data_IF_992820909132
#
_entry.id   IF_992820909132
#
_cell.length_a   1.000
_cell.length_b   1.000
_cell.length_c   1.000
_cell.angle_alpha   90.00
_cell.angle_beta   90.00
_cell.angle_gamma   90.00
#
_symmetry.space_group_name_H-M   'P 1'
#
loop_
_entity.id
_entity.type
_entity.pdbx_description
1 polymer ?
#
# COMPACT_ATOMS: atom_id res chain seq x y z
N UNK A 1 -10.51 -8.34 -9.09
CA UNK A 1 -9.54 -6.75 -9.03
C UNK A 1 -10.77 -5.20 -10.26
N UNK A 2 -10.51 -5.60 -11.01
CA UNK A 2 -10.76 -4.54 -12.11
C UNK A 2 -12.51 -4.00 -12.15
N UNK A 3 -13.19 -5.04 -11.31
CA UNK A 3 -15.06 -4.61 -11.28
C UNK A 3 -14.97 -3.67 -9.62
N UNK A 4 -14.29 -2.57 -8.86
CA UNK A 4 -14.22 -2.49 -7.79
C UNK A 4 -13.88 -2.55 -6.79
N UNK A 5 -12.87 -3.56 -6.86
CA UNK A 5 -11.80 -4.06 -5.22
C UNK A 5 -11.36 -3.08 -5.10
N UNK A 6 -10.90 -2.49 -3.69
CA UNK A 6 -10.50 -1.17 -3.46
C UNK A 6 -8.99 -1.75 -2.16
N UNK A 7 -9.71 -2.75 -1.52
CA UNK A 7 -8.64 -3.37 -0.76
C UNK A 7 -8.80 -4.94 -0.81
N UNK A 8 -7.26 -5.45 -0.38
CA UNK A 8 -7.25 -7.14 -0.26
C UNK A 8 -6.16 -7.18 0.87
N UNK A 9 -6.49 -8.44 1.41
CA UNK A 9 -5.42 -9.09 2.11
C UNK A 9 -4.64 -9.76 1.37
N UNK A 10 -3.10 -9.96 2.32
CA UNK A 10 -1.74 -10.76 1.33
C UNK A 10 -0.89 -11.03 2.79
N UNK A 11 -0.73 -12.74 2.08
CA UNK A 11 -0.06 -13.65 3.51
C UNK A 11 -0.80 -13.45 4.24
N UNK A 12 -2.16 -14.58 4.42
CA UNK A 12 -3.09 -14.62 5.25
C UNK A 12 -2.84 -15.43 5.93
N UNK A 13 -2.55 -15.87 7.26
CA UNK A 13 -3.01 -16.96 8.13
C UNK A 13 -4.35 -16.78 9.32
N UNK A 14 -5.41 -18.10 8.78
CA UNK A 14 -6.87 -17.83 9.21
C UNK A 14 -6.72 -18.43 10.81
N UNK A 15 -5.18 -19.03 11.44
CA UNK A 15 -5.31 -20.17 12.25
C UNK A 15 -4.96 -18.84 13.35
N UNK A 16 -5.04 -19.87 14.51
CA UNK A 16 -5.11 -18.74 16.35
C UNK A 16 -3.57 -19.05 16.18
N UNK A 17 -2.31 -17.81 15.85
CA UNK A 17 -1.39 -18.09 16.19
C UNK A 17 -0.47 -18.09 15.07
N UNK A 18 -1.33 -18.26 13.32
CA UNK A 18 -0.66 -18.60 12.72
C UNK A 18 0.79 -18.03 12.19
N UNK A 19 0.98 -17.02 12.55
CA UNK A 19 1.97 -15.72 11.92
C UNK A 19 3.51 -16.09 13.01
N UNK A 20 3.27 -16.90 13.91
CA UNK A 20 4.63 -17.27 14.99
C UNK A 20 5.08 -18.43 14.15
N UNK A 21 6.38 -18.35 14.23
CA UNK A 21 7.76 -19.58 13.87
C UNK A 21 7.41 -20.69 14.18
N UNK A 22 6.71 -20.86 15.55
CA UNK A 22 7.02 -21.99 16.15
C UNK A 22 5.52 -22.37 16.32
N UNK A 23 4.74 -21.80 15.11
CA UNK A 23 3.02 -21.89 14.91
C UNK A 23 2.93 -23.62 15.17
N UNK A 24 2.11 -24.53 15.92
CA UNK A 24 1.89 -25.46 16.44
C UNK A 24 0.80 -25.99 14.99
N UNK A 25 1.81 -26.96 13.95
CA UNK A 25 0.81 -27.67 12.69
C UNK A 25 -0.17 -28.63 13.63
N UNK A 26 -0.19 -28.39 14.55
CA UNK A 26 -1.12 -30.42 14.96
C UNK A 26 -2.52 -29.83 15.27
N UNK A 27 -2.93 -28.16 15.54
CA UNK A 27 -4.17 -27.78 15.76
C UNK A 27 -4.65 -26.89 14.57
N UNK A 28 -5.96 -27.91 13.64
CA UNK A 28 -6.54 -26.98 13.21
C UNK A 28 -7.26 -25.85 13.46
N UNK A 29 -7.08 -24.60 13.88
CA UNK A 29 -7.75 -23.44 13.84
C UNK A 29 -8.24 -22.80 13.57
N UNK A 30 -7.67 -23.00 11.61
CA UNK A 30 -8.05 -22.19 10.72
C UNK A 30 -9.70 -21.85 10.83
N UNK A 31 -9.76 -20.67 10.10
CA UNK A 31 -11.31 -20.20 10.20
C UNK A 31 -11.92 -20.20 9.31
N UNK A 32 -10.88 -20.82 7.93
CA UNK A 32 -10.96 -21.13 6.73
C UNK A 32 -10.21 -21.54 5.76
N UNK A 33 -10.06 -22.10 4.73
CA UNK A 33 -8.73 -22.38 3.94
C UNK A 33 -8.63 -21.45 2.95
N UNK A 34 -6.81 -21.10 3.19
CA UNK A 34 -6.74 -20.02 2.38
C UNK A 34 -5.62 -20.33 0.60
N UNK A 35 -6.65 -19.95 -0.05
CA UNK A 35 -6.39 -20.22 -1.58
C UNK A 35 -5.63 -19.91 -2.12
N UNK A 36 -4.86 -18.58 -2.04
CA UNK A 36 -4.00 -17.61 -2.29
C UNK A 36 -2.96 -17.75 -1.47
N UNK A 37 -1.75 -18.66 -1.42
CA UNK A 37 -0.50 -18.96 -0.61
C UNK A 37 0.40 -17.65 -0.64
N UNK A 38 0.16 -17.19 -1.64
CA UNK A 38 1.56 -15.86 -2.08
C UNK A 38 2.13 -15.56 -0.89
N UNK A 39 3.71 -15.04 -0.69
CA UNK A 39 3.64 -14.29 0.20
C UNK A 39 3.19 -12.64 -0.12
N UNK A 40 4.03 -11.84 0.87
CA UNK A 40 3.04 -10.26 0.47
C UNK A 40 3.98 -9.36 -0.58
N UNK A 41 5.16 -9.96 -0.31
CA UNK A 41 6.22 -9.65 -1.84
C UNK A 41 5.51 -10.36 -2.96
N UNK A 42 5.50 -11.42 -3.80
CA UNK A 42 4.35 -11.92 -4.71
C UNK A 42 3.25 -11.06 -4.94
N UNK A 43 2.56 -11.07 -3.85
CA UNK A 43 1.31 -9.91 -3.95
C UNK A 43 1.53 -8.70 -4.53
N UNK A 44 2.33 -7.40 -3.83
CA UNK A 44 2.62 -6.82 -4.36
C UNK A 44 2.95 -6.92 -5.83
N UNK A 45 4.08 -7.51 -5.74
CA UNK A 45 5.35 -7.57 -7.41
C UNK A 45 3.83 -8.21 -8.46
N UNK A 46 2.69 -8.50 -8.09
CA UNK A 46 2.05 -8.96 -8.85
C UNK A 46 1.12 -7.63 -9.50
N UNK A 47 0.76 -7.35 -8.32
CA UNK A 47 -0.19 -6.17 -8.73
C UNK A 47 0.66 -5.41 -9.55
N UNK A 48 1.31 -4.75 -8.85
CA UNK A 48 2.14 -3.90 -9.83
C UNK A 48 2.71 -4.03 -11.35
N UNK A 49 2.75 -5.53 -11.48
CA UNK A 49 2.94 -5.96 -13.03
C UNK A 49 1.58 -6.02 -13.89
N UNK A 50 0.66 -5.83 -12.97
CA UNK A 50 -0.82 -6.03 -13.55
C UNK A 50 -1.16 -3.88 -13.55
N UNK A 51 -0.60 -3.06 -13.21
CA UNK A 51 0.02 -2.31 -13.20
C UNK A 51 -1.10 -1.58 -12.14
N UNK A 52 -1.39 -2.15 -11.21
CA UNK A 52 -1.93 -1.05 -9.97
C UNK A 52 -0.86 -0.75 -9.14
N UNK A 53 -1.23 0.33 -7.77
CA UNK A 53 -0.34 0.85 -7.12
C UNK A 53 -0.66 -0.09 -5.64
N UNK A 54 -0.40 -0.89 -5.15
CA UNK A 54 -0.11 -1.04 -3.70
C UNK A 54 -0.05 0.06 -2.93
N UNK A 55 -0.74 0.19 -2.01
CA UNK A 55 -0.77 1.06 -0.73
C UNK A 55 -1.44 0.05 0.94
N UNK A 56 -0.30 0.58 1.07
CA UNK A 56 -0.36 0.95 2.67
C UNK A 56 -0.75 2.22 3.67
N UNK A 57 -1.75 2.78 3.12
CA UNK A 57 -1.79 4.00 3.38
C UNK A 57 -3.24 4.05 5.13
N UNK A 58 -2.80 5.01 5.89
CA UNK A 58 -3.51 5.10 6.68
C UNK A 58 -3.94 6.98 7.40
N UNK A 59 -3.58 7.29 6.02
CA UNK A 59 -3.82 8.89 6.12
C UNK A 59 -5.19 9.70 6.76
N UNK A 60 -5.77 8.41 6.36
CA UNK A 60 -7.37 9.07 6.36
C UNK A 60 -7.51 9.00 8.55
N UNK A 61 -7.17 7.80 9.00
CA UNK A 61 -7.24 7.96 10.38
C UNK A 61 -6.03 8.91 11.18
N UNK A 62 -5.23 8.80 11.00
CA UNK A 62 -4.42 10.24 11.05
C UNK A 62 -4.84 11.80 11.25
N UNK A 63 -5.27 11.80 10.11
CA UNK A 63 -5.86 13.21 9.63
C UNK A 63 -7.40 12.96 9.94
N UNK A 64 -8.14 12.70 10.85
CA UNK A 64 -9.78 12.76 11.67
C UNK A 64 -10.32 12.59 10.07
N UNK A 65 -9.96 12.04 9.25
CA UNK A 65 -11.00 11.83 8.06
C UNK A 65 -11.82 10.59 8.30
N UNK A 66 -12.67 10.55 8.95
CA UNK A 66 -13.59 9.14 9.14
C UNK A 66 -15.21 9.76 9.23
N UNK A 67 -16.02 8.81 8.89
CA UNK A 67 -17.46 8.89 8.59
C UNK A 67 -17.73 9.86 8.26
N UNK A 68 -18.89 11.00 7.98
CA UNK A 68 -19.07 12.09 7.38
C UNK A 68 -18.00 13.21 6.46
N UNK A 69 -16.62 13.18 7.23
CA UNK A 69 -15.59 13.59 6.81
C UNK A 69 -14.72 13.12 5.29
N UNK A 70 -14.19 11.96 5.90
CA UNK A 70 -14.14 11.36 4.94
C UNK A 70 -14.94 11.55 3.21
N UNK A 71 -16.31 11.11 3.94
CA UNK A 71 -17.71 10.76 3.33
C UNK A 71 -17.67 11.92 1.74
N UNK A 72 -17.42 13.22 2.86
CA UNK A 72 -17.34 14.47 2.19
C UNK A 72 -16.41 14.80 0.97
N UNK A 73 -14.73 14.36 1.39
CA UNK A 73 -13.79 14.28 0.65
C UNK A 73 -13.64 13.39 -0.56
N UNK A 74 -14.41 12.32 -0.71
CA UNK A 74 -14.95 11.26 -1.85
C UNK A 74 -16.00 12.01 -2.84
N UNK A 75 -17.62 12.55 -2.22
CA UNK A 75 -18.13 12.90 -2.76
C UNK A 75 -17.95 14.32 -3.83
N UNK A 76 -16.82 15.31 -2.99
CA UNK A 76 -16.05 16.13 -4.06
C UNK A 76 -15.04 16.31 -4.76
N UNK A 77 -14.64 14.51 -4.84
CA UNK A 77 -13.91 14.03 -5.62
C UNK A 77 -12.41 14.58 -5.48
N UNK A 78 -12.37 15.06 -4.46
CA UNK A 78 -10.83 15.65 -3.77
C UNK A 78 -9.94 14.09 -2.95
N UNK A 79 -10.59 12.70 -3.19
CA UNK A 79 -9.62 11.91 -2.88
C UNK A 79 -8.62 11.46 -3.34
N UNK A 80 -8.40 12.01 -4.86
CA UNK A 80 -7.20 11.58 -5.74
C UNK A 80 -5.98 12.40 -4.90
N UNK A 81 -6.19 13.51 -4.72
CA UNK A 81 -5.23 14.72 -4.31
C UNK A 81 -4.63 14.38 -3.48
N UNK A 82 -4.91 12.81 -2.51
CA UNK A 82 -4.51 12.80 -0.80
C UNK A 82 -3.92 11.39 -1.08
N UNK A 83 -5.08 10.56 -1.54
CA UNK A 83 -4.95 9.25 -1.66
C UNK A 83 -3.45 8.61 -2.66
N UNK A 84 -3.48 9.20 -4.01
CA UNK A 84 -2.04 8.77 -4.95
C UNK A 84 -1.18 9.26 -4.49
N UNK A 85 -0.77 10.33 -3.64
CA UNK A 85 0.45 10.72 -3.10
C UNK A 85 1.10 9.82 -2.07
N UNK A 86 -0.21 9.53 -1.18
CA UNK A 86 -0.06 8.40 0.25
C UNK A 86 0.58 6.99 -0.65
N UNK A 87 -0.23 6.54 -1.60
CA UNK A 87 -0.18 5.42 -2.18
C UNK A 87 1.64 6.01 -2.46
N UNK A 88 1.78 6.44 -3.40
CA UNK A 88 3.19 6.60 -4.17
C UNK A 88 4.19 5.99 -2.59
N UNK A 89 4.08 7.58 -1.49
CA UNK A 89 5.11 7.13 -0.49
C UNK A 89 4.66 5.98 0.49
N UNK A 90 3.80 5.47 0.28
CA UNK A 90 3.52 4.01 1.41
C UNK A 90 4.01 2.91 0.92
N UNK A 91 4.09 2.94 -0.67
CA UNK A 91 4.71 1.68 -1.37
C UNK A 91 6.12 2.35 -1.15
N UNK A 92 6.72 3.05 -1.33
CA UNK A 92 8.16 3.94 -1.61
C UNK A 92 8.88 3.47 -0.12
N UNK A 93 8.00 3.19 1.29
CA UNK A 93 8.50 2.72 2.27
C UNK A 93 8.59 0.98 2.24
N UNK A 94 7.70 0.28 1.94
CA UNK A 94 7.53 -1.26 1.59
C UNK A 94 8.45 -1.30 0.39
N UNK A 95 8.81 -0.23 -0.14
CA UNK A 95 10.05 -0.98 -1.18
C UNK A 95 11.42 -0.84 -0.75
N UNK A 96 11.57 -0.19 0.31
CA UNK A 96 12.74 0.69 1.36
C UNK A 96 12.62 -0.87 2.16
N UNK A 97 11.85 -1.14 2.94
CA UNK A 97 11.82 -1.67 4.64
C UNK A 97 11.78 -3.58 3.83
N UNK A 98 10.92 -3.74 2.99
CA UNK A 98 10.18 -5.46 3.27
C UNK A 98 10.62 -6.11 1.64
N UNK A 99 10.55 -5.20 0.62
CA UNK A 99 10.23 -5.14 -0.44
C UNK A 99 11.87 -6.16 -0.95
N UNK A 100 11.32 -7.66 -2.01
CA UNK A 100 12.60 -8.08 -2.71
C UNK A 100 13.18 -7.24 -3.66
N UNK A 101 14.36 -7.85 -4.59
CA UNK A 101 15.27 -6.73 -5.32
C UNK A 101 14.15 -6.84 -6.74
N UNK A 102 13.42 -7.78 -7.48
CA UNK A 102 12.62 -7.81 -8.46
C UNK A 102 11.37 -6.52 -8.06
N UNK A 103 10.66 -6.81 -6.91
CA UNK A 103 9.69 -6.18 -6.18
C UNK A 103 10.21 -5.02 -6.21
N UNK A 104 11.26 -4.20 -5.87
CA UNK A 104 12.12 -2.74 -5.89
C UNK A 104 12.61 -2.09 -6.88
N UNK A 105 12.50 -3.14 -8.31
CA UNK A 105 12.73 -2.22 -9.14
C UNK A 105 11.53 -2.51 -10.05
N UNK A 106 10.57 -3.46 -10.30
CA UNK A 106 9.24 -2.39 -10.12
C UNK A 106 8.40 -1.70 -10.23
N UNK A 107 8.34 -1.80 -9.14
CA UNK A 107 8.11 -0.20 -7.77
C UNK A 107 8.31 0.99 -8.27
N UNK A 108 9.84 0.88 -8.09
CA UNK A 108 10.55 1.96 -8.20
C UNK A 108 10.28 2.37 -9.84
N UNK A 109 9.89 1.61 -10.90
CA UNK A 109 9.89 2.74 -11.95
C UNK A 109 8.43 2.77 -12.48
N UNK A 110 7.56 1.85 -11.44
CA UNK A 110 6.05 2.33 -11.39
C UNK A 110 5.73 4.31 -10.61
N UNK A 111 6.74 4.53 -9.28
CA UNK A 111 6.41 5.39 -8.90
C UNK A 111 6.86 6.61 -9.88
N UNK A 112 7.76 6.32 -10.39
CA UNK A 112 8.66 7.08 -11.39
C UNK A 112 6.88 7.80 -11.90
N UNK A 113 6.73 6.52 -12.83
CA UNK A 113 5.67 6.63 -14.16
C UNK A 113 4.34 7.65 -13.27
N UNK A 114 4.04 7.05 -12.18
CA UNK A 114 2.86 7.44 -11.32
C UNK A 114 2.78 9.22 -10.90
N UNK A 115 4.20 9.20 -10.77
CA UNK A 115 4.43 11.11 -10.31
C UNK A 115 3.93 11.91 -11.33
N UNK A 116 4.36 11.31 -12.76
CA UNK A 116 3.50 12.30 -13.92
C UNK A 116 1.51 12.09 -13.72
N UNK A 117 1.58 11.48 -12.96
CA UNK A 117 -0.05 11.63 -12.90
C UNK A 117 -0.72 12.36 -11.86
N UNK A 118 0.15 12.78 -10.89
CA UNK A 118 -0.38 14.05 -9.79
C UNK A 118 -0.09 15.62 -10.86
N UNK A 119 -2.07 15.86 -10.85
CA UNK A 119 -1.81 16.85 -11.58
C UNK A 119 -1.39 17.97 -10.97
N UNK A 120 -1.64 18.29 -9.90
CA UNK A 120 -1.05 19.46 -8.78
C UNK A 120 0.33 19.59 -8.68
N UNK A 121 1.37 20.31 -9.24
CA UNK A 121 2.67 20.22 -9.31
C UNK A 121 3.23 21.35 -7.82
N UNK A 122 2.41 21.20 -6.75
CA UNK A 122 2.74 21.84 -5.96
C UNK A 122 2.71 20.41 -4.70
N UNK A 123 2.04 19.88 -5.16
CA UNK A 123 1.65 18.23 -4.47
C UNK A 123 2.73 17.38 -4.81
N UNK A 124 2.85 17.37 -5.98
CA UNK A 124 4.08 16.95 -6.87
C UNK A 124 5.32 16.72 -6.60
N UNK A 125 5.67 18.30 -6.34
CA UNK A 125 7.02 18.47 -5.78
C UNK A 125 7.18 18.05 -4.17
N UNK A 126 6.45 18.06 -3.64
CA UNK A 126 6.00 17.38 -1.92
C UNK A 126 6.37 16.13 -2.41
N UNK A 127 5.85 15.45 -3.05
CA UNK A 127 6.14 13.79 -2.82
C UNK A 127 7.35 13.64 -3.24
N UNK A 128 8.10 14.33 -4.67
CA UNK A 128 9.15 14.08 -5.07
C UNK A 128 10.03 14.16 -3.53
N UNK A 129 9.75 15.47 -2.87
CA UNK A 129 10.75 15.27 -1.54
C UNK A 129 10.78 14.27 -0.65
N UNK A 130 9.95 14.09 -0.39
CA UNK A 130 9.29 13.28 0.64
C UNK A 130 9.87 11.62 0.44
N UNK A 131 9.97 11.44 -1.14
CA UNK A 131 10.39 10.06 -1.53
C UNK A 131 11.42 10.17 -1.55
N UNK A 132 12.45 11.10 -1.43
CA UNK A 132 13.80 10.89 -1.28
C UNK A 132 14.34 10.90 0.71
N UNK A 133 13.40 11.51 1.63
CA UNK A 133 13.28 11.76 2.90
C UNK A 133 13.29 9.98 2.91
N UNK A 134 12.04 8.97 2.68
CA UNK A 134 11.83 8.25 3.03
C UNK A 134 12.68 6.87 2.46
N UNK A 135 13.62 7.17 1.41
CA UNK A 135 15.44 6.82 1.11
C UNK A 135 15.94 7.22 2.43
N UNK A 136 16.42 8.22 2.89
CA UNK A 136 16.99 8.71 4.09
C UNK A 136 16.50 7.67 4.69
N UNK A 137 15.74 7.22 5.37
CA UNK A 137 15.43 6.40 6.52
C UNK A 137 14.10 7.41 7.24
N UNK A 138 13.12 8.63 6.48
CA UNK A 138 12.44 8.91 7.15
C UNK A 138 11.10 8.24 6.85
N UNK A 139 10.13 8.15 7.62
CA UNK A 139 8.81 7.31 7.55
C UNK A 139 7.62 8.18 7.84
N UNK A 140 6.26 7.61 7.63
CA UNK A 140 4.94 8.09 7.83
C UNK A 140 4.48 9.46 7.66
N UNK A 141 5.02 9.93 6.09
CA UNK A 141 4.39 10.90 5.41
C UNK A 141 3.22 10.55 4.73
N UNK A 142 2.62 11.67 5.25
CA UNK A 142 0.72 11.92 4.25
C UNK A 142 0.36 13.17 3.98
N UNK A 143 -0.63 13.05 3.23
CA UNK A 143 -1.42 14.43 3.00
C UNK A 143 -3.08 14.17 3.37
#
# INVERSE_FOLDING_TARGET
LRLGVSQISGASKTSVGGYAEDAPEEEETSQFDVSDNRTLDEVVNWLIKLGYIPSFCTACYREGRTGDRFMDLCKKKQIGNCCHPNALMTLKEYLMDYASLDTKVVGTDLILRELQNIPNEKVRKIVIQRLKDIRNGERDFRF
#
